data_IF_902708926652
#
_entry.id   IF_902708926652
#
_cell.length_a   1.000
_cell.length_b   1.000
_cell.length_c   1.000
_cell.angle_alpha   90.00
_cell.angle_beta   90.00
_cell.angle_gamma   90.00
#
_symmetry.space_group_name_H-M   'P 1'
#
loop_
_entity.id
_entity.type
_entity.pdbx_description
1 polymer ?
#
# COMPACT_ATOMS: atom_id res chain seq x y z
N UNK A 1 -6.19 -25.44 -10.13
CA UNK A 1 -4.76 -24.96 -9.29
C UNK A 1 -4.44 -26.31 -9.02
N UNK A 2 -2.97 -27.05 -8.47
CA UNK A 2 -3.13 -28.09 -8.10
C UNK A 2 -3.11 -28.29 -6.79
N UNK A 3 -3.76 -29.28 -6.13
CA UNK A 3 -4.36 -29.23 -4.87
C UNK A 3 -3.46 -29.71 -3.95
N UNK A 4 -2.36 -30.17 -4.59
CA UNK A 4 -0.95 -30.45 -4.07
C UNK A 4 0.06 -28.97 -3.92
N UNK A 5 -0.61 -27.51 -4.26
CA UNK A 5 0.27 -26.63 -4.01
C UNK A 5 1.71 -26.85 -5.11
N UNK A 6 2.14 -25.47 -4.93
CA UNK A 6 3.30 -25.46 -5.48
C UNK A 6 4.70 -25.75 -5.24
N UNK A 7 5.60 -27.02 -5.68
CA UNK A 7 6.33 -27.82 -4.66
C UNK A 7 7.30 -27.03 -4.24
N UNK A 8 8.16 -25.79 -5.46
CA UNK A 8 9.02 -24.79 -4.58
C UNK A 8 8.59 -23.70 -3.35
N UNK A 9 7.41 -23.72 -2.84
CA UNK A 9 6.66 -23.21 -2.08
C UNK A 9 6.83 -23.97 -0.41
N UNK A 10 6.41 -25.23 -1.08
CA UNK A 10 6.91 -26.19 0.18
C UNK A 10 8.26 -26.38 0.68
N UNK A 11 9.20 -26.68 -0.25
CA UNK A 11 10.58 -26.55 0.01
C UNK A 11 11.48 -25.64 0.50
N UNK A 12 11.09 -24.81 -0.25
CA UNK A 12 11.37 -23.31 0.07
C UNK A 12 11.20 -22.28 0.80
N UNK A 13 9.76 -22.38 0.78
CA UNK A 13 8.41 -21.09 1.76
C UNK A 13 8.53 -21.49 3.27
N UNK A 14 8.90 -20.21 3.77
CA UNK A 14 8.35 -20.01 5.33
C UNK A 14 7.47 -19.24 5.29
N UNK A 15 6.49 -20.26 6.15
CA UNK A 15 4.86 -19.71 6.13
C UNK A 15 4.72 -19.19 7.61
N UNK A 16 5.95 -19.33 8.19
CA UNK A 16 5.85 -18.70 9.47
C UNK A 16 5.85 -17.19 9.19
N UNK A 17 6.52 -16.35 7.92
CA UNK A 17 7.33 -15.18 7.40
C UNK A 17 6.86 -15.14 6.23
N UNK A 18 5.86 -14.85 6.26
CA UNK A 18 4.84 -14.21 4.82
C UNK A 18 4.52 -12.43 4.86
N UNK A 19 5.17 -12.25 4.59
CA UNK A 19 4.47 -10.63 4.31
C UNK A 19 4.00 -10.61 2.34
N UNK A 20 3.05 -9.37 2.72
CA UNK A 20 2.56 -9.18 1.34
C UNK A 20 3.07 -7.76 1.17
N UNK A 21 3.18 -7.21 -0.40
CA UNK A 21 4.68 -6.05 -0.43
C UNK A 21 3.28 -5.93 -1.91
N UNK A 22 3.19 -4.56 -2.04
CA UNK A 22 2.79 -4.18 -3.71
C UNK A 22 3.44 -2.70 -3.73
N UNK A 23 3.26 -2.30 -4.95
CA UNK A 23 3.23 -0.88 -5.76
C UNK A 23 2.42 0.27 -6.52
N UNK A 24 2.30 0.86 -6.37
CA UNK A 24 1.13 2.18 -6.51
C UNK A 24 0.09 1.21 -6.51
N UNK A 25 -0.73 0.82 -6.85
CA UNK A 25 -2.37 -0.14 -6.94
C UNK A 25 -1.84 -1.04 -6.00
N UNK A 26 -0.91 -2.19 -6.58
CA UNK A 26 -0.38 -3.07 -6.12
C UNK A 26 -0.18 -3.06 -4.50
N UNK A 27 0.31 -1.46 -3.86
CA UNK A 27 0.55 -1.42 -2.88
C UNK A 27 -1.26 -1.32 -2.08
N UNK A 28 -2.05 -0.69 -2.88
CA UNK A 28 -3.53 -0.43 -2.22
C UNK A 28 -4.25 -1.85 -2.22
N UNK A 29 -3.80 -2.74 -2.84
CA UNK A 29 -4.45 -4.27 -3.14
C UNK A 29 -4.03 -5.00 -2.02
N UNK A 30 -2.09 -5.08 -1.85
CA UNK A 30 -2.01 -5.58 -0.50
C UNK A 30 -1.98 -4.90 0.91
N UNK A 31 -2.48 -3.83 0.84
CA UNK A 31 -3.25 -3.40 2.12
C UNK A 31 -4.42 -3.95 2.58
N UNK A 32 -5.79 -4.28 1.04
CA UNK A 32 -7.21 -4.84 1.10
C UNK A 32 -6.46 -6.10 1.66
N UNK A 33 -5.43 -6.77 0.54
CA UNK A 33 -5.27 -8.33 1.05
C UNK A 33 -5.07 -8.94 2.65
N UNK A 34 -4.16 -7.87 3.14
CA UNK A 34 -4.01 -7.86 5.17
C UNK A 34 -4.82 -8.10 5.81
N UNK A 35 -6.25 -6.82 5.35
CA UNK A 35 -7.25 -6.51 6.09
C UNK A 35 -8.45 -7.65 5.64
N UNK A 36 -8.42 -8.28 5.05
CA UNK A 36 -9.16 -9.30 4.52
C UNK A 36 -8.86 -10.23 5.37
N UNK A 37 -7.10 -10.56 5.01
CA UNK A 37 -6.74 -11.95 5.26
C UNK A 37 -7.15 -12.41 7.02
N UNK A 38 -7.33 -10.88 7.78
CA UNK A 38 -7.49 -10.94 9.37
C UNK A 38 -8.66 -11.59 9.66
N UNK A 39 -9.68 -11.92 8.87
CA UNK A 39 -11.18 -12.43 8.50
C UNK A 39 -11.10 -13.88 8.65
N UNK A 40 -9.68 -14.43 8.03
CA UNK A 40 -9.83 -15.91 7.35
C UNK A 40 -8.97 -16.67 8.49
N UNK A 41 -9.30 -17.85 8.68
CA UNK A 41 -8.27 -18.68 8.76
C UNK A 41 -7.13 -18.93 7.86
N UNK A 42 -5.70 -18.26 7.90
CA UNK A 42 -4.79 -19.05 6.85
C UNK A 42 -3.69 -19.95 7.42
N UNK A 43 -3.95 -21.05 8.79
CA UNK A 43 -3.14 -21.80 9.42
C UNK A 43 -2.88 -23.27 7.78
N UNK A 44 -1.32 -23.03 7.79
CA UNK A 44 -0.16 -22.84 8.68
C UNK A 44 0.47 -21.39 8.37
N UNK A 45 -0.10 -20.51 7.60
CA UNK A 45 0.49 -18.96 6.91
C UNK A 45 0.30 -18.23 8.07
N UNK A 46 1.23 -17.35 8.32
CA UNK A 46 0.99 -16.18 8.83
C UNK A 46 1.79 -14.92 8.32
N UNK A 47 0.50 -14.34 8.31
CA UNK A 47 1.04 -12.96 7.50
C UNK A 47 1.82 -12.41 8.68
N UNK A 48 3.18 -12.36 8.88
CA UNK A 48 4.26 -10.90 9.32
C UNK A 48 4.37 -9.53 9.22
N UNK A 49 3.75 -9.15 8.08
CA UNK A 49 3.73 -7.28 7.43
C UNK A 49 3.51 -7.29 6.17
N UNK A 50 3.19 -6.48 6.07
CA UNK A 50 3.17 -5.50 4.53
C UNK A 50 4.19 -4.33 3.91
N UNK A 51 4.34 -4.50 2.99
CA UNK A 51 5.14 -3.53 2.28
C UNK A 51 4.44 -2.85 1.44
N UNK A 52 4.32 -1.38 1.13
CA UNK A 52 3.84 -0.60 0.62
C UNK A 52 4.47 0.49 -0.09
N UNK A 53 4.86 0.23 -1.15
CA UNK A 53 5.68 0.98 -2.38
C UNK A 53 4.86 2.09 -2.90
N UNK A 54 4.52 3.40 -2.46
CA UNK A 54 3.91 4.31 -3.06
C UNK A 54 2.46 4.14 -3.05
N UNK A 55 1.93 4.06 -2.14
CA UNK A 55 0.40 3.18 -1.87
C UNK A 55 -0.70 4.23 -2.53
N UNK A 56 -1.30 3.81 -3.52
CA UNK A 56 -2.20 4.66 -4.10
C UNK A 56 -3.52 4.84 -3.33
N UNK A 57 -3.93 5.87 -3.11
CA UNK A 57 -5.37 6.24 -1.94
C UNK A 57 -5.72 7.55 -2.62
N UNK A 58 -6.88 7.66 -2.66
CA UNK A 58 -7.71 9.22 -3.05
C UNK A 58 -8.65 9.20 -1.96
N UNK A 59 -9.42 10.16 -2.41
CA UNK A 59 -10.82 10.33 -1.49
C UNK A 59 -11.38 11.69 -2.54
N UNK A 60 -12.73 12.17 -1.58
CA UNK A 60 -13.80 13.01 -2.68
C UNK A 60 -13.45 14.53 -2.64
N UNK A 61 -12.47 14.66 -1.21
CA UNK A 61 -11.90 16.18 -1.00
C UNK A 61 -10.50 16.24 -1.70
N UNK A 62 -9.66 17.04 -2.39
CA UNK A 62 -8.67 17.20 -2.76
C UNK A 62 -7.72 17.40 -1.81
N UNK A 63 -6.41 16.96 -1.56
CA UNK A 63 -5.25 17.05 -0.85
C UNK A 63 -4.90 18.92 -1.34
N UNK A 64 -3.74 18.98 -0.67
CA UNK A 64 -2.71 19.83 -1.51
C UNK A 64 -1.52 19.37 -2.30
N UNK A 65 -1.15 17.88 -1.90
CA UNK A 65 -0.32 17.59 -3.19
C UNK A 65 -1.41 16.99 -4.22
N UNK A 66 -2.43 16.68 -4.44
CA UNK A 66 -3.02 16.55 -5.87
C UNK A 66 -3.03 17.65 -6.43
N UNK A 67 -3.69 18.82 -5.77
CA UNK A 67 -4.06 19.89 -6.63
C UNK A 67 -2.38 20.77 -6.92
N UNK A 68 -1.59 20.69 -6.39
CA UNK A 68 -0.49 21.09 -6.54
C UNK A 68 0.40 20.24 -8.05
N UNK A 69 0.05 19.23 -7.96
CA UNK A 69 0.55 18.24 -8.77
C UNK A 69 -0.50 17.79 -9.96
N UNK A 70 -1.34 18.44 -9.98
CA UNK A 70 -2.59 18.09 -10.82
C UNK A 70 -2.59 17.94 -12.37
N UNK A 71 -1.47 18.74 -12.92
CA UNK A 71 -0.94 18.09 -14.24
C UNK A 71 0.41 17.68 -14.22
N UNK A 72 0.69 16.54 -13.20
CA UNK A 72 1.94 15.52 -13.23
C UNK A 72 2.03 14.88 -14.73
N UNK A 73 2.97 15.22 -15.11
CA UNK A 73 3.28 14.52 -16.44
C UNK A 73 3.08 12.85 -16.95
N UNK A 74 3.40 11.86 -15.76
CA UNK A 74 2.98 10.63 -15.75
C UNK A 74 1.53 10.07 -15.65
N UNK A 75 1.10 11.10 -14.86
CA UNK A 75 -0.44 10.97 -14.16
C UNK A 75 -1.46 12.05 -14.07
N UNK A 76 -1.75 12.89 -14.83
CA UNK A 76 -2.32 13.73 -14.29
C UNK A 76 -3.55 13.45 -13.85
N UNK A 77 -4.36 14.67 -12.36
CA UNK A 77 -5.72 14.05 -11.87
C UNK A 77 -6.71 13.37 -12.36
N UNK A 78 -7.21 13.88 -13.80
CA UNK A 78 -8.40 13.26 -14.47
C UNK A 78 -8.26 11.90 -14.97
N UNK A 79 -6.50 11.52 -15.38
CA UNK A 79 -6.22 9.89 -15.38
C UNK A 79 -6.91 9.56 -14.06
N UNK A 80 -6.31 9.58 -12.98
CA UNK A 80 -6.04 9.68 -11.75
C UNK A 80 -7.96 9.26 -11.35
N UNK A 81 -9.00 10.32 -11.58
CA UNK A 81 -9.70 9.95 -11.78
C UNK A 81 -10.75 8.82 -12.15
N UNK A 82 -10.24 8.47 -13.51
CA UNK A 82 -10.90 8.07 -14.15
C UNK A 82 -10.58 6.47 -13.84
N UNK A 83 -8.92 6.13 -13.24
CA UNK A 83 -8.84 5.32 -12.33
C UNK A 83 -9.51 4.26 -10.92
N UNK A 84 -9.68 5.48 -10.60
CA UNK A 84 -10.64 5.24 -9.55
C UNK A 84 -12.39 5.15 -10.01
N UNK A 85 -12.77 5.74 -10.89
CA UNK A 85 -14.05 5.56 -11.29
C UNK A 85 -14.37 3.86 -11.69
N UNK A 86 -12.97 3.62 -12.74
CA UNK A 86 -13.41 1.91 -13.50
C UNK A 86 -12.80 1.28 -12.13
N UNK A 87 -12.60 1.42 -10.87
CA UNK A 87 -11.54 0.38 -10.10
C UNK A 87 -12.82 0.43 -9.15
N UNK A 88 -13.69 1.42 -8.86
CA UNK A 88 -14.60 1.66 -7.52
C UNK A 88 -16.37 0.68 -7.99
N UNK A 89 -16.85 0.01 -6.78
CA UNK A 89 -18.08 -0.63 -6.96
C UNK A 89 -19.00 0.75 -8.07
N UNK A 90 -20.03 0.57 -8.73
CA UNK A 90 -21.22 1.13 -9.14
C UNK A 90 -22.10 2.01 -8.29
N UNK A 91 -21.85 3.30 -8.55
CA UNK A 91 -22.66 4.26 -7.61
C UNK A 91 -21.60 4.82 -5.94
N UNK A 92 -20.58 3.93 -5.89
CA UNK A 92 -19.35 3.70 -5.04
C UNK A 92 -19.15 5.83 -5.20
N UNK A 93 -18.60 6.27 -4.26
CA UNK A 93 -17.57 7.54 -4.09
C UNK A 93 -16.24 7.46 -3.93
N UNK A 94 -15.27 8.66 -4.21
CA UNK A 94 -14.13 8.10 -3.85
C UNK A 94 -13.75 7.84 -2.51
N UNK A 95 -14.45 8.48 -1.31
CA UNK A 95 -14.55 7.92 0.02
C UNK A 95 -14.79 6.45 0.83
N UNK A 96 -15.20 5.36 -0.41
CA UNK A 96 -15.28 4.28 -0.20
C UNK A 96 -13.98 3.32 0.18
N UNK A 97 -13.80 2.79 0.75
CA UNK A 97 -12.77 1.98 1.91
C UNK A 97 -11.89 1.69 0.95
N UNK A 98 -11.69 0.95 -0.46
CA UNK A 98 -10.94 0.97 -1.32
C UNK A 98 -9.98 2.12 -2.12
N UNK A 99 -10.70 2.69 -2.12
CA UNK A 99 -10.15 4.22 -2.34
C UNK A 99 -9.32 4.94 -1.18
N UNK A 100 -10.00 4.93 -0.24
CA UNK A 100 -9.73 6.21 1.53
C UNK A 100 -10.31 5.26 2.60
N UNK A 101 -8.85 4.69 2.74
CA UNK A 101 -9.11 3.67 3.84
C UNK A 101 -9.15 4.43 5.20
N UNK A 102 -8.71 6.02 5.14
CA UNK A 102 -9.12 6.70 6.32
C UNK A 102 -10.39 7.33 6.81
N UNK A 103 -11.07 6.42 5.49
CA UNK A 103 -13.04 6.74 6.11
C UNK A 103 -13.17 5.31 6.04
N UNK A 104 -12.50 4.50 5.84
CA UNK A 104 -13.03 2.98 6.38
C UNK A 104 -13.35 2.53 7.91
N UNK A 105 -14.73 2.99 8.73
CA UNK A 105 -14.87 2.42 9.62
C UNK A 105 -14.46 1.21 10.00
N UNK A 106 -14.28 0.29 9.26
CA UNK A 106 -14.65 -1.14 10.26
C UNK A 106 -13.13 -1.54 10.66
N UNK A 107 -11.92 -0.79 10.35
CA UNK A 107 -10.39 -0.79 10.01
C UNK A 107 -9.88 -0.41 11.52
N UNK A 108 -10.79 0.45 12.47
CA UNK A 108 -9.94 1.50 13.28
C UNK A 108 -9.71 0.12 14.58
N UNK A 109 -10.58 -0.74 14.62
CA UNK A 109 -9.96 -1.50 15.58
C UNK A 109 -9.31 -2.64 15.65
N UNK A 110 -8.88 -2.84 14.36
CA UNK A 110 -8.20 -3.80 13.33
C UNK A 110 -6.43 -3.27 12.95
N UNK A 111 -6.51 -2.06 13.25
CA UNK A 111 -4.72 -1.62 12.72
C UNK A 111 -3.46 -2.13 13.41
N UNK A 112 -4.15 -2.23 14.86
CA UNK A 112 -2.97 -2.90 15.61
C UNK A 112 -2.55 -4.48 15.24
N UNK A 113 -3.72 -5.06 14.65
CA UNK A 113 -3.50 -6.20 14.05
C UNK A 113 -2.58 -6.26 12.85
N UNK A 114 -2.19 -5.61 11.93
CA UNK A 114 -1.47 -5.59 10.64
C UNK A 114 -0.12 -6.41 10.34
N UNK A 115 0.49 -6.08 11.46
CA UNK A 115 1.53 -6.22 11.65
C UNK A 115 2.64 -5.20 11.77
N UNK A 116 4.20 -6.00 10.97
CA UNK A 116 4.82 -4.41 10.60
C UNK A 116 4.28 -4.11 9.36
N UNK A 117 4.42 -2.74 9.21
CA UNK A 117 4.06 -1.87 7.93
C UNK A 117 5.20 -1.29 7.46
N UNK A 118 5.83 -1.41 6.51
CA UNK A 118 6.87 -0.44 5.76
C UNK A 118 6.00 0.15 4.64
N UNK A 119 6.38 1.73 5.03
CA UNK A 119 5.48 2.55 3.97
C UNK A 119 6.52 3.55 3.11
N UNK A 120 6.39 3.05 1.94
CA UNK A 120 7.60 4.17 1.08
C UNK A 120 7.00 5.17 0.08
N UNK A 121 7.44 6.26 0.23
CA UNK A 121 6.68 7.50 -0.88
C UNK A 121 7.60 8.48 -0.96
N UNK A 122 6.95 9.69 -1.77
CA UNK A 122 7.87 10.53 -2.43
C UNK A 122 7.84 11.90 -2.47
N UNK A 123 8.10 12.77 -2.66
CA UNK A 123 7.63 14.08 -2.09
C UNK A 123 7.11 15.71 -3.26
N UNK A 124 7.03 14.22 -4.51
CA UNK A 124 6.57 14.94 -6.08
C UNK A 124 5.12 13.97 -6.38
N UNK A 125 5.35 12.93 -5.98
CA UNK A 125 3.77 11.95 -5.71
C UNK A 125 2.39 13.19 -5.64
N UNK A 126 1.52 13.05 -6.46
CA UNK A 126 0.46 13.66 -6.14
C UNK A 126 -0.68 13.13 -5.25
N UNK A 127 -0.10 11.98 -4.44
CA UNK A 127 -0.76 11.04 -3.43
C UNK A 127 -0.15 11.24 -2.17
N UNK A 128 0.93 11.58 -2.25
CA UNK A 128 1.63 11.83 -0.76
C UNK A 128 1.25 12.59 -0.08
N UNK A 129 0.30 13.49 0.22
CA UNK A 129 -0.34 13.36 1.67
C UNK A 129 -1.51 12.29 1.71
N UNK A 130 -1.89 11.74 1.02
CA UNK A 130 -2.77 10.77 1.48
C UNK A 130 -1.74 9.54 1.66
N UNK A 131 -0.93 9.18 1.65
CA UNK A 131 0.22 8.70 1.93
C UNK A 131 0.68 8.61 3.35
N UNK A 132 0.96 10.06 3.91
CA UNK A 132 1.56 10.36 4.93
C UNK A 132 0.13 10.40 6.02
N UNK A 133 -1.08 10.23 5.54
CA UNK A 133 -2.36 10.59 6.71
C UNK A 133 -2.78 8.93 6.57
N UNK A 134 -2.08 8.53 5.48
CA UNK A 134 -2.23 6.61 6.25
C UNK A 134 -1.33 6.40 7.27
N UNK A 135 0.12 6.61 6.47
CA UNK A 135 0.79 6.55 8.07
C UNK A 135 0.53 6.94 9.75
N UNK A 136 -0.10 7.88 9.38
CA UNK A 136 -0.74 8.68 10.71
C UNK A 136 -1.66 7.66 11.18
N UNK A 137 -2.42 7.36 10.38
CA UNK A 137 -3.77 6.52 10.73
C UNK A 137 -2.96 4.83 11.27
N UNK A 138 -2.07 4.68 10.58
CA UNK A 138 -1.04 3.76 11.14
C UNK A 138 -0.75 3.47 12.52
N UNK A 139 -0.40 4.84 12.93
CA UNK A 139 0.75 4.79 13.99
C UNK A 139 -0.31 5.05 14.92
N UNK A 140 -1.60 5.99 14.93
CA UNK A 140 -2.48 6.46 15.67
C UNK A 140 -3.37 4.93 16.26
N UNK A 141 -3.13 3.83 15.33
CA UNK A 141 -4.25 2.37 15.54
C UNK A 141 -3.32 1.65 16.08
N UNK A 142 -2.10 2.04 16.52
CA UNK A 142 -1.00 1.13 17.17
C UNK A 142 -0.13 0.02 16.21
N UNK A 143 -0.22 -0.03 15.09
CA UNK A 143 0.80 -0.60 13.70
C UNK A 143 1.88 -0.38 14.53
N UNK A 144 2.95 -1.39 13.91
CA UNK A 144 4.58 -1.23 13.69
C UNK A 144 4.81 -0.21 12.48
N UNK A 145 4.82 0.62 12.54
CA UNK A 145 5.13 1.59 11.00
C UNK A 145 6.79 1.74 10.73
N UNK A 146 7.42 1.61 9.55
CA UNK A 146 8.58 2.08 9.38
C UNK A 146 8.01 2.73 7.88
N UNK A 147 7.78 4.18 7.80
CA UNK A 147 8.42 5.27 6.32
C UNK A 147 9.05 5.98 6.31
N UNK A 148 9.86 5.55 4.73
CA UNK A 148 10.20 6.23 4.50
C UNK A 148 10.08 7.61 3.10
N UNK A 149 10.03 8.53 3.33
CA UNK A 149 9.62 9.55 2.62
C UNK A 149 11.09 10.34 2.07
N UNK A 150 11.26 10.53 0.69
CA UNK A 150 12.34 11.10 0.25
C UNK A 150 12.23 11.85 -1.16
N UNK A 151 12.79 12.24 -1.85
CA UNK A 151 12.52 13.60 -2.79
C UNK A 151 12.26 12.83 -4.27
N UNK A 152 11.16 12.89 -4.99
CA UNK A 152 11.33 11.81 -6.01
C UNK A 152 9.74 12.52 -6.28
N UNK A 153 9.40 11.61 -7.64
CA UNK A 153 8.10 11.50 -8.36
C UNK A 153 7.54 10.00 -8.35
N UNK A 154 6.24 9.94 -8.60
CA UNK A 154 5.63 8.96 -8.27
C UNK A 154 6.05 7.34 -9.02
N UNK A 155 6.96 6.43 -9.01
CA UNK A 155 7.40 5.94 -10.43
C UNK A 155 8.63 6.59 -10.52
N UNK A 156 9.57 6.90 -9.43
CA UNK A 156 11.12 7.61 -9.71
C UNK A 156 11.63 6.05 -10.00
N UNK A 157 11.72 4.96 -8.97
CA UNK A 157 12.27 3.68 -8.76
C UNK A 157 11.88 2.92 -9.86
N UNK A 158 11.40 3.29 -11.38
CA UNK A 158 11.32 2.51 -12.23
C UNK A 158 12.54 3.12 -12.87
N UNK A 159 12.96 4.15 -13.28
CA UNK A 159 13.93 4.54 -13.59
C UNK A 159 15.70 4.83 -13.26
N UNK A 160 15.54 5.41 -12.09
CA UNK A 160 16.39 5.84 -11.01
C UNK A 160 16.63 4.37 -10.42
N UNK A 161 18.08 3.68 -10.59
CA UNK A 161 18.57 2.00 -10.57
C UNK A 161 18.98 2.69 -9.19
N UNK A 162 19.63 3.95 -8.91
CA UNK A 162 20.12 3.78 -7.13
C UNK A 162 18.68 4.04 -6.39
N UNK A 163 17.59 4.47 -6.69
CA UNK A 163 16.20 4.38 -5.80
C UNK A 163 15.76 2.91 -5.59
N UNK A 164 15.60 2.33 -6.95
CA UNK A 164 15.27 1.03 -6.96
C UNK A 164 16.12 0.12 -6.08
N UNK A 165 17.63 -0.01 -5.53
CA UNK A 165 18.57 0.06 -5.42
C UNK A 165 18.40 0.20 -3.58
N UNK A 166 17.88 1.14 -3.21
CA UNK A 166 17.88 1.78 -1.72
C UNK A 166 16.23 1.04 -1.45
N UNK A 167 15.21 1.05 -2.43
CA UNK A 167 14.18 0.12 -1.57
C UNK A 167 14.20 -1.50 -1.85
N UNK A 168 14.83 -1.63 -2.69
CA UNK A 168 15.55 -3.54 -2.05
C UNK A 168 16.47 -3.41 -0.95
N UNK A 169 17.46 -2.70 -0.31
CA UNK A 169 17.75 -2.48 0.65
C UNK A 169 16.83 -2.38 2.04
N UNK A 170 16.24 -1.26 1.82
CA UNK A 170 14.81 -1.29 2.81
C UNK A 170 14.30 -2.68 2.81
N UNK A 171 13.60 -3.32 2.19
CA UNK A 171 12.81 -4.59 2.04
C UNK A 171 13.67 -5.26 2.12
N UNK A 172 15.26 -5.62 2.01
CA UNK A 172 15.79 -6.58 2.87
C UNK A 172 16.07 -6.26 4.22
N UNK A 173 15.90 -6.04 5.16
CA UNK A 173 16.40 -5.07 6.51
C UNK A 173 14.97 -5.68 7.03
N UNK A 174 13.90 -5.16 6.07
CA UNK A 174 12.19 -5.16 6.72
C UNK A 174 11.81 -6.36 6.87
N UNK A 175 12.18 -7.58 5.60
CA UNK A 175 11.56 -9.11 6.30
C UNK A 175 12.73 -10.04 6.53
N UNK A 176 13.91 -9.42 7.11
CA UNK A 176 15.21 -9.65 8.00
C UNK A 176 14.42 -10.38 9.03
#
# INVERSE_FOLDING_TARGET
MDPNGEKWLKEFGDFSRFYVAGRGNGANIAYNTRVMAMDVDLSPLSISGIVLNQPMFSGNRRTKSELKYACDELCPLPVWDLFWELALPKGANKDHKYCNPMKDPTIINKISKLGRCLVIGFSMDPMIDRQQEFVTMLINGGAKVEAHFDVGFHGIDLIDTKRASYIVYLLKNFVS
#
